data_IF_880892966711
#
_entry.id   IF_880892966711
#
_cell.length_a   1.000
_cell.length_b   1.000
_cell.length_c   1.000
_cell.angle_alpha   90.00
_cell.angle_beta   90.00
_cell.angle_gamma   90.00
#
_symmetry.space_group_name_H-M   'P 1'
#
loop_
_entity.id
_entity.type
_entity.pdbx_description
1 polymer ?
#
# COMPACT_ATOMS: atom_id res chain seq x y z
N UNK A 1 -0.48 -21.61 50.11
CA UNK A 1 -0.33 -20.44 49.16
C UNK A 1 -0.71 -21.56 47.33
N UNK A 2 -1.93 -21.60 47.55
CA UNK A 2 -2.08 -22.67 45.72
C UNK A 2 -3.87 -21.81 45.96
N UNK A 3 -3.82 -21.28 45.19
CA UNK A 3 -5.14 -21.17 44.01
C UNK A 3 -4.87 -20.44 42.55
N UNK A 4 -4.45 -21.23 41.70
CA UNK A 4 -4.05 -21.16 40.34
C UNK A 4 -4.76 -22.13 39.13
N UNK A 5 -4.88 -23.30 39.67
CA UNK A 5 -5.23 -24.56 39.05
C UNK A 5 -7.06 -25.01 38.71
N UNK A 6 -7.18 -24.26 39.21
CA UNK A 6 -9.05 -23.98 39.14
C UNK A 6 -9.91 -23.97 37.88
N UNK A 7 -9.10 -22.67 37.06
CA UNK A 7 -9.80 -22.00 36.41
C UNK A 7 -9.43 -22.55 34.98
N UNK A 8 -8.24 -23.32 35.13
CA UNK A 8 -7.51 -23.41 33.38
C UNK A 8 -8.87 -25.16 33.06
N UNK A 9 -9.10 -25.75 34.08
CA UNK A 9 -9.71 -26.68 33.46
C UNK A 9 -11.49 -26.49 33.76
N UNK A 10 -11.63 -25.27 34.15
CA UNK A 10 -13.40 -24.62 33.52
C UNK A 10 -13.03 -24.15 32.25
N UNK A 11 -11.86 -23.66 31.82
CA UNK A 11 -12.02 -22.64 30.29
C UNK A 11 -11.99 -23.74 29.75
N UNK A 12 -11.14 -25.36 29.64
CA UNK A 12 -10.96 -26.25 28.89
C UNK A 12 -12.63 -26.98 28.81
N UNK A 13 -13.08 -27.31 30.14
CA UNK A 13 -14.06 -27.98 30.23
C UNK A 13 -15.46 -27.35 29.29
N UNK A 14 -15.26 -25.87 29.15
CA UNK A 14 -16.07 -25.27 28.67
C UNK A 14 -15.91 -25.06 26.88
N UNK A 15 -14.60 -25.11 26.54
CA UNK A 15 -14.25 -25.29 25.38
C UNK A 15 -14.86 -26.69 24.78
N UNK A 16 -14.78 -27.97 25.55
CA UNK A 16 -14.80 -29.03 25.04
C UNK A 16 -16.39 -29.43 24.53
N UNK A 17 -17.41 -28.64 26.01
CA UNK A 17 -18.39 -28.79 25.87
C UNK A 17 -19.03 -27.85 24.87
N UNK A 18 -18.29 -26.55 24.09
CA UNK A 18 -18.93 -26.03 22.76
C UNK A 18 -18.52 -26.83 21.81
N UNK A 19 -17.41 -27.63 21.73
CA UNK A 19 -17.07 -28.50 20.22
C UNK A 19 -17.86 -29.32 20.28
N UNK A 20 -18.43 -30.17 21.27
CA UNK A 20 -19.51 -31.17 21.21
C UNK A 20 -21.16 -30.74 20.90
N UNK A 21 -21.38 -29.60 21.32
CA UNK A 21 -22.13 -29.02 20.82
C UNK A 21 -22.54 -29.13 19.51
N UNK A 22 -21.97 -28.34 18.85
CA UNK A 22 -21.59 -27.66 17.47
C UNK A 22 -21.91 -28.97 16.14
N UNK A 23 -21.66 -29.97 16.79
CA UNK A 23 -21.61 -31.26 15.85
C UNK A 23 -22.73 -32.11 15.40
N UNK A 24 -23.66 -31.96 16.28
CA UNK A 24 -24.94 -32.36 15.78
C UNK A 24 -26.39 -31.95 15.37
N UNK A 25 -26.08 -30.30 15.16
CA UNK A 25 -27.20 -29.39 14.35
C UNK A 25 -26.43 -29.09 13.30
N UNK A 26 -25.54 -29.54 12.29
CA UNK A 26 -25.02 -28.95 11.32
C UNK A 26 -25.00 -30.01 10.48
N UNK A 27 -26.17 -30.94 10.23
CA UNK A 27 -25.60 -31.79 9.16
C UNK A 27 -26.90 -31.42 8.04
N UNK A 28 -27.68 -30.75 8.03
CA UNK A 28 -29.11 -30.32 7.06
C UNK A 28 -28.95 -28.49 6.32
N UNK A 29 -28.11 -27.91 6.56
CA UNK A 29 -27.50 -26.75 5.52
C UNK A 29 -26.63 -27.17 4.30
N UNK A 30 -26.47 -28.52 3.57
CA UNK A 30 -25.61 -28.45 2.15
C UNK A 30 -25.87 -27.28 1.39
N UNK A 31 -25.51 -26.06 1.59
CA UNK A 31 -24.90 -25.44 0.32
C UNK A 31 -23.98 -26.62 -0.59
N UNK A 32 -24.62 -27.28 -1.65
CA UNK A 32 -24.02 -27.51 -2.52
C UNK A 32 -23.60 -26.75 -3.32
N UNK A 33 -22.70 -26.00 -3.32
CA UNK A 33 -21.99 -25.10 -4.16
C UNK A 33 -21.41 -26.47 -5.23
N UNK A 34 -21.60 -26.47 -6.18
CA UNK A 34 -21.26 -27.58 -7.23
C UNK A 34 -19.42 -27.44 -7.10
N UNK A 35 -19.17 -28.30 -7.42
CA UNK A 35 -17.42 -28.51 -7.21
C UNK A 35 -17.11 -28.45 -8.77
N UNK A 36 -17.76 -27.91 -9.70
CA UNK A 36 -17.61 -27.43 -10.91
C UNK A 36 -17.70 -25.77 -10.88
N UNK A 37 -18.10 -24.90 -9.90
CA UNK A 37 -18.23 -23.82 -10.40
C UNK A 37 -17.01 -23.39 -9.44
N UNK A 38 -16.52 -23.94 -8.35
CA UNK A 38 -15.20 -23.55 -7.91
C UNK A 38 -13.83 -23.92 -8.74
N UNK A 39 -14.54 -24.89 -9.78
CA UNK A 39 -13.08 -25.28 -10.86
C UNK A 39 -13.05 -24.06 -11.83
N UNK A 40 -14.34 -24.02 -11.62
CA UNK A 40 -14.66 -22.60 -13.62
C UNK A 40 -14.28 -21.56 -12.98
N UNK A 41 -14.35 -20.93 -11.87
CA UNK A 41 -13.73 -20.16 -10.74
C UNK A 41 -12.29 -19.43 -10.77
N UNK A 42 -11.73 -20.67 -10.88
CA UNK A 42 -10.17 -20.94 -10.76
C UNK A 42 -9.53 -20.84 -12.15
N UNK A 43 -10.70 -20.79 -13.22
CA UNK A 43 -9.83 -20.79 -14.46
C UNK A 43 -9.73 -19.32 -15.37
N UNK A 44 -9.53 -18.63 -14.53
CA UNK A 44 -9.58 -17.30 -15.20
C UNK A 44 -9.18 -16.34 -13.75
N UNK A 45 -7.47 -15.91 -13.79
CA UNK A 45 -7.34 -15.09 -13.10
C UNK A 45 -7.75 -13.72 -12.72
N UNK A 46 -8.10 -13.34 -11.69
CA UNK A 46 -9.12 -11.94 -11.34
C UNK A 46 -8.05 -10.81 -11.68
N UNK A 47 -7.09 -10.90 -12.07
CA UNK A 47 -5.94 -9.80 -13.02
C UNK A 47 -6.35 -9.38 -14.16
N UNK A 48 -6.28 -10.46 -15.08
CA UNK A 48 -6.90 -10.29 -16.31
C UNK A 48 -8.80 -10.45 -16.45
N UNK A 49 -9.22 -10.69 -15.63
CA UNK A 49 -10.63 -10.75 -15.56
C UNK A 49 -11.55 -9.21 -15.20
N UNK A 50 -10.36 -8.28 -14.45
CA UNK A 50 -11.15 -7.24 -13.74
C UNK A 50 -9.80 -6.21 -14.17
N UNK A 51 -10.21 -4.91 -14.95
CA UNK A 51 -8.87 -3.90 -15.66
C UNK A 51 -8.82 -3.71 -14.25
N UNK A 52 -9.95 -3.19 -12.56
CA UNK A 52 -9.92 -2.00 -11.83
C UNK A 52 -8.53 -2.44 -11.19
N UNK A 53 -8.37 -4.13 -11.14
CA UNK A 53 -7.39 -4.59 -10.27
C UNK A 53 -5.70 -5.11 -11.09
N UNK A 54 -5.75 -4.44 -12.21
CA UNK A 54 -4.69 -4.80 -13.12
C UNK A 54 -4.64 -3.21 -12.75
N UNK A 55 -4.97 -1.83 -13.13
CA UNK A 55 -4.70 -0.96 -12.86
C UNK A 55 -4.38 -0.39 -11.22
N UNK A 56 -4.51 -1.00 -10.36
CA UNK A 56 -4.38 -1.02 -9.10
C UNK A 56 -2.77 -1.73 -8.93
N UNK A 57 -2.63 -2.76 -9.09
CA UNK A 57 -1.56 -3.69 -9.42
C UNK A 57 -0.04 -2.52 -9.70
N UNK A 58 -0.97 -1.78 -11.26
CA UNK A 58 0.74 -1.04 -11.70
C UNK A 58 0.85 0.39 -10.82
N UNK A 59 -0.17 0.83 -10.58
CA UNK A 59 -0.31 2.12 -9.10
C UNK A 59 0.74 1.73 -7.82
N UNK A 60 0.63 0.34 -7.24
CA UNK A 60 0.91 -0.11 -6.14
C UNK A 60 2.43 -0.22 -6.89
N UNK A 61 2.75 -1.21 -7.76
CA UNK A 61 4.04 -1.37 -8.14
C UNK A 61 4.53 0.16 -8.81
N UNK A 62 4.04 0.68 -9.34
CA UNK A 62 5.06 2.16 -9.52
C UNK A 62 5.56 3.11 -8.24
N UNK A 63 4.23 2.90 -7.20
CA UNK A 63 4.46 3.51 -6.24
C UNK A 63 5.54 2.67 -4.86
N UNK A 64 5.57 1.13 -5.17
CA UNK A 64 6.94 0.97 -4.68
C UNK A 64 8.38 1.29 -5.38
N UNK A 65 8.07 1.29 -6.53
CA UNK A 65 9.64 1.32 -7.07
C UNK A 65 10.24 2.78 -6.63
N UNK A 66 8.97 3.88 -6.68
CA UNK A 66 9.40 5.39 -5.98
C UNK A 66 9.70 5.44 -4.39
N UNK A 67 9.48 4.67 -3.87
CA UNK A 67 9.87 3.76 -2.35
C UNK A 67 10.84 3.57 -2.20
N UNK A 68 11.38 2.57 -2.97
CA UNK A 68 13.02 2.27 -3.37
C UNK A 68 13.77 3.21 -3.56
N UNK A 69 13.59 3.90 -4.63
CA UNK A 69 14.26 4.80 -5.23
C UNK A 69 14.97 5.83 -4.35
N UNK A 70 13.14 6.49 -3.60
CA UNK A 70 13.31 7.19 -2.52
C UNK A 70 14.35 6.55 -1.66
N UNK A 71 14.25 5.89 -0.67
CA UNK A 71 15.48 5.22 0.61
C UNK A 71 16.27 4.89 -0.27
N UNK A 72 16.65 4.77 -1.47
CA UNK A 72 18.16 4.19 -1.58
C UNK A 72 19.01 6.08 -1.89
N UNK A 73 18.02 6.57 -2.74
CA UNK A 73 18.56 7.82 -2.53
C UNK A 73 18.62 8.59 -1.40
N UNK A 74 18.19 8.48 -0.15
CA UNK A 74 18.31 9.61 1.43
C UNK A 74 19.11 9.05 1.76
N UNK A 75 20.00 7.46 1.54
CA UNK A 75 20.88 7.11 2.34
C UNK A 75 22.12 7.14 1.65
N UNK A 76 22.51 7.12 0.05
CA UNK A 76 23.36 7.53 -0.74
C UNK A 76 23.80 8.96 -0.62
N UNK A 77 22.64 9.75 -0.55
CA UNK A 77 22.94 11.42 0.16
C UNK A 77 23.32 11.46 1.21
N UNK A 78 22.72 10.99 2.41
CA UNK A 78 23.35 10.80 3.53
C UNK A 78 25.15 10.29 3.73
N UNK A 79 25.20 9.49 3.28
CA UNK A 79 26.59 8.46 2.99
C UNK A 79 27.67 9.46 2.25
N UNK A 80 26.96 9.61 0.96
CA UNK A 80 28.29 10.36 -0.21
C UNK A 80 28.43 12.20 0.32
N UNK A 81 27.47 12.80 0.47
CA UNK A 81 27.29 14.25 0.51
C UNK A 81 27.61 14.40 2.22
N UNK A 82 26.76 14.25 3.16
CA UNK A 82 26.95 14.49 4.00
C UNK A 82 28.02 13.38 5.12
N UNK A 83 28.47 12.76 4.75
CA UNK A 83 29.66 11.63 5.44
C UNK A 83 29.16 11.22 6.57
N UNK A 84 28.27 11.22 6.89
CA UNK A 84 27.41 10.54 8.12
C UNK A 84 25.56 9.87 8.19
N UNK A 85 26.09 8.88 8.13
CA UNK A 85 24.79 7.27 7.33
C UNK A 85 23.22 8.05 8.93
N UNK A 86 23.77 8.70 10.13
CA UNK A 86 22.95 9.10 11.01
C UNK A 86 21.49 9.94 10.23
N UNK A 87 22.05 10.69 9.68
CA UNK A 87 21.17 11.76 9.23
C UNK A 87 20.17 10.68 8.06
N UNK A 88 20.11 9.46 7.65
CA UNK A 88 19.53 8.45 6.75
C UNK A 88 18.31 8.53 7.42
N UNK A 89 18.77 7.58 8.69
CA UNK A 89 18.10 7.29 9.66
C UNK A 89 17.07 8.80 10.12
N UNK A 90 17.05 9.79 10.26
CA UNK A 90 16.54 10.73 11.05
C UNK A 90 15.08 11.10 10.08
N UNK A 91 15.72 11.16 8.46
CA UNK A 91 14.78 11.24 7.68
C UNK A 91 13.40 9.78 7.78
N UNK A 92 13.88 8.61 7.72
CA UNK A 92 13.13 7.48 7.93
C UNK A 92 12.03 7.53 8.80
N UNK A 93 12.69 7.70 9.87
CA UNK A 93 12.10 8.43 11.66
C UNK A 93 11.00 9.24 10.84
N UNK A 94 11.65 10.65 10.49
CA UNK A 94 10.57 11.45 10.42
C UNK A 94 9.21 11.24 9.01
N UNK A 95 9.76 10.53 8.32
CA UNK A 95 8.50 10.37 6.97
C UNK A 95 7.93 9.32 7.73
N UNK A 96 8.17 7.94 8.73
CA UNK A 96 7.20 7.36 9.41
C UNK A 96 6.59 7.49 10.44
N UNK A 97 6.82 8.79 10.89
CA UNK A 97 6.08 9.19 11.96
C UNK A 97 4.91 10.19 11.33
N UNK A 98 5.37 11.27 10.43
CA UNK A 98 4.84 12.13 10.27
C UNK A 98 3.42 11.01 8.99
N UNK A 99 3.62 10.20 8.47
CA UNK A 99 2.34 8.92 7.54
C UNK A 99 2.05 8.39 8.52
N UNK A 100 2.40 8.19 9.44
CA UNK A 100 1.18 7.26 10.19
C UNK A 100 0.27 8.62 11.68
N UNK A 101 0.83 9.49 11.52
CA UNK A 101 -0.23 10.58 12.04
C UNK A 101 -1.01 10.80 11.11
N UNK A 102 -0.65 11.22 9.78
CA UNK A 102 -1.55 11.61 8.81
C UNK A 102 -2.35 10.62 8.63
N UNK A 103 -2.08 9.08 8.64
CA UNK A 103 -3.07 7.80 8.25
C UNK A 103 -4.00 8.11 9.69
N UNK A 104 -3.52 8.42 10.80
CA UNK A 104 -5.00 8.37 11.93
C UNK A 104 -5.50 9.49 11.67
N UNK A 105 -5.44 10.58 11.34
CA UNK A 105 -5.94 12.00 10.81
C UNK A 105 -7.00 11.43 10.16
N UNK A 106 -6.60 11.25 8.78
CA UNK A 106 -7.58 10.21 7.36
C UNK A 106 -8.38 9.22 8.00
N UNK A 107 -7.72 8.28 8.50
CA UNK A 107 -9.19 7.49 9.05
C UNK A 107 -9.84 7.79 10.01
N UNK A 108 -9.79 8.98 10.48
CA UNK A 108 -11.05 9.59 11.59
C UNK A 108 -11.78 10.41 10.68
N UNK A 109 -11.38 11.36 9.41
CA UNK A 109 -11.95 11.96 9.09
C UNK A 109 -13.41 10.77 7.92
N UNK A 110 -14.35 11.31 7.78
CA UNK A 110 -15.50 10.46 7.15
C UNK A 110 -15.34 11.60 5.42
N UNK A 111 -14.80 11.06 4.47
CA UNK A 111 -14.75 11.61 3.43
C UNK A 111 -15.58 10.65 2.70
N UNK A 112 -16.78 11.38 2.44
CA UNK A 112 -18.02 10.99 1.52
C UNK A 112 -17.62 11.58 0.35
N UNK A 113 -17.11 11.48 -0.34
CA UNK A 113 -16.49 11.42 -1.57
C UNK A 113 -16.43 10.02 -2.49
N UNK A 114 -16.64 10.45 -3.87
CA UNK A 114 -17.01 9.07 -4.65
C UNK A 114 -15.48 8.60 -4.61
N UNK A 115 -15.27 7.14 -4.95
CA UNK A 115 -14.12 6.56 -4.46
C UNK A 115 -13.93 6.65 -5.89
N UNK A 116 -13.62 6.95 -6.48
CA UNK A 116 -12.99 7.22 -8.10
C UNK A 116 -12.17 8.65 -7.78
N UNK A 117 -13.09 9.96 -7.08
CA UNK A 117 -12.79 10.89 -6.71
C UNK A 117 -11.18 10.89 -5.87
N UNK A 118 -11.66 10.22 -4.51
CA UNK A 118 -10.91 10.50 -3.97
C UNK A 118 -9.46 9.77 -4.23
N UNK A 119 -9.44 8.61 -4.65
CA UNK A 119 -8.20 7.61 -5.35
C UNK A 119 -7.55 8.57 -6.61
N UNK A 120 -8.08 9.60 -7.12
CA UNK A 120 -7.46 10.53 -8.35
C UNK A 120 -6.67 11.76 -7.36
N UNK A 121 -7.97 12.36 -6.40
CA UNK A 121 -7.19 13.18 -5.31
C UNK A 121 -6.38 13.12 -4.84
N UNK A 122 -6.04 11.54 -3.89
CA UNK A 122 -4.89 10.98 -3.36
C UNK A 122 -3.08 10.86 -4.11
N UNK A 123 -3.83 10.64 -5.10
CA UNK A 123 -2.98 10.44 -6.33
C UNK A 123 -2.14 11.59 -6.67
N UNK A 124 -2.77 13.00 -7.11
CA UNK A 124 -2.35 13.98 -7.34
C UNK A 124 -1.55 14.50 -6.21
N UNK A 125 -1.78 14.28 -4.74
CA UNK A 125 -1.37 14.41 -3.92
C UNK A 125 -0.52 14.45 -3.53
N UNK A 126 0.42 13.14 -3.71
CA UNK A 126 1.26 12.52 -4.15
C UNK A 126 2.21 12.96 -5.02
N UNK A 127 1.69 12.82 -6.45
CA UNK A 127 2.39 13.53 -7.21
C UNK A 127 2.82 14.49 -7.08
N UNK A 128 2.17 15.82 -6.43
CA UNK A 128 2.26 17.09 -5.96
C UNK A 128 3.46 17.17 -4.47
N UNK A 129 3.02 16.26 -3.95
CA UNK A 129 3.95 16.29 -2.22
C UNK A 129 5.17 15.81 -2.70
N UNK A 130 5.50 14.83 -3.09
CA UNK A 130 6.51 13.87 -3.92
C UNK A 130 7.64 14.71 -5.30
N UNK A 131 6.74 15.44 -5.91
CA UNK A 131 7.24 16.10 -7.42
C UNK A 131 7.98 17.15 -6.86
N UNK A 132 7.86 17.63 -5.10
CA UNK A 132 8.89 18.89 -4.66
C UNK A 132 9.99 18.44 -4.64
N UNK A 133 10.38 16.75 -4.78
CA UNK A 133 11.36 16.05 -4.41
C UNK A 133 12.52 16.93 -5.57
N UNK A 134 12.42 17.45 -6.76
CA UNK A 134 12.99 18.17 -7.83
C UNK A 134 14.21 19.59 -7.32
N UNK A 135 13.48 19.96 -6.37
CA UNK A 135 13.71 21.16 -5.52
C UNK A 135 15.19 21.27 -4.68
N UNK A 136 15.14 20.10 -3.75
CA UNK A 136 16.01 18.99 -3.07
C UNK A 136 17.66 19.91 -3.75
N UNK A 137 18.15 20.82 -2.91
CA UNK A 137 18.90 21.14 -2.92
C UNK A 137 20.16 20.98 -1.89
N UNK A 138 19.36 20.95 -0.64
CA UNK A 138 20.24 21.03 0.68
C UNK A 138 19.59 20.30 1.37
N UNK A 139 20.27 19.61 2.35
CA UNK A 139 19.51 18.75 3.79
C UNK A 139 18.22 19.34 4.04
N UNK A 140 18.63 20.98 4.62
CA UNK A 140 16.88 21.45 4.93
C UNK A 140 16.18 21.08 4.18
N UNK A 141 16.43 21.16 3.22
CA UNK A 141 15.07 21.21 1.76
C UNK A 141 14.78 19.59 1.37
N UNK A 142 15.13 19.32 2.09
CA UNK A 142 15.26 17.32 1.77
C UNK A 142 13.92 17.16 2.84
N UNK A 143 14.14 17.79 4.59
CA UNK A 143 13.39 17.38 5.30
C UNK A 143 12.23 18.07 5.01
N UNK A 144 11.89 19.11 4.91
CA UNK A 144 10.83 19.65 4.56
C UNK A 144 10.04 19.60 3.60
N UNK A 145 10.46 18.64 2.96
CA UNK A 145 10.06 17.83 1.67
C UNK A 145 9.35 16.98 1.81
N UNK A 146 10.45 16.04 2.89
CA UNK A 146 10.07 15.02 3.16
C UNK A 146 9.00 14.97 4.27
N UNK A 147 8.58 15.71 4.92
CA UNK A 147 7.79 16.49 6.31
C UNK A 147 6.00 16.11 5.24
N UNK A 148 6.09 17.25 4.23
CA UNK A 148 4.78 17.57 3.51
C UNK A 148 4.29 16.22 2.37
N UNK A 149 5.58 15.82 1.86
CA UNK A 149 5.51 14.72 1.36
C UNK A 149 4.79 13.55 1.78
N UNK A 150 5.18 12.76 3.29
CA UNK A 150 5.26 11.76 3.87
C UNK A 150 3.69 11.80 4.71
N UNK A 151 3.39 12.96 4.51
CA UNK A 151 1.70 13.24 5.22
C UNK A 151 0.24 12.36 3.98
N UNK A 152 1.17 12.37 2.10
CA UNK A 152 0.23 12.67 1.69
C UNK A 152 -0.09 10.75 1.29
N UNK A 153 0.98 10.03 1.82
CA UNK A 153 1.17 8.64 1.35
C UNK A 153 0.53 7.99 2.19
N UNK A 154 -0.29 7.85 3.62
CA UNK A 154 -1.18 7.30 4.44
C UNK A 154 -2.37 7.28 3.52
N UNK A 155 -2.86 8.35 3.40
CA UNK A 155 -4.39 8.49 2.82
C UNK A 155 -4.23 7.45 1.33
N UNK A 156 -3.31 8.01 0.95
CA UNK A 156 -3.51 7.13 -0.87
C UNK A 156 -3.17 5.53 -0.71
N UNK A 157 -2.66 4.78 -0.08
CA UNK A 157 -2.48 3.39 0.48
C UNK A 157 -4.02 2.90 0.78
N UNK A 158 -4.82 4.22 1.68
CA UNK A 158 -5.99 3.75 2.34
C UNK A 158 -6.67 3.72 0.96
N UNK A 159 -6.78 4.92 0.44
CA UNK A 159 -7.92 5.06 -0.63
C UNK A 159 -7.81 3.85 -1.41
N UNK A 160 -6.61 3.49 -1.83
CA UNK A 160 -6.31 2.22 -2.61
C UNK A 160 -6.42 1.27 -2.46
N UNK A 161 -6.59 0.38 -0.73
CA UNK A 161 -7.54 -0.47 -0.69
C UNK A 161 -8.80 -0.87 -0.40
N UNK A 162 -9.30 0.31 -0.51
CA UNK A 162 -10.70 0.86 -0.23
C UNK A 162 -11.48 0.48 -1.60
N UNK A 163 -10.50 0.79 -2.81
CA UNK A 163 -10.45 1.09 -4.29
C UNK A 163 -10.54 -0.28 -4.62
N UNK A 164 -9.86 -1.18 -3.99
CA UNK A 164 -9.59 -2.60 -3.97
C UNK A 164 -10.93 -3.41 -3.95
N UNK A 165 -11.05 -3.24 -3.11
CA UNK A 165 -12.44 -3.41 -1.72
C UNK A 165 -13.63 -3.40 -2.84
N UNK A 166 -14.36 -2.58 -2.60
CA UNK A 166 -15.09 -1.66 -3.86
C UNK A 166 -15.47 -2.54 -5.29
N UNK A 167 -13.80 -3.00 -5.86
CA UNK A 167 -13.94 -3.09 -7.15
C UNK A 167 -13.72 -4.78 -7.28
N UNK A 168 -14.13 -5.47 -6.54
CA UNK A 168 -14.27 -6.98 -6.22
C UNK A 168 -15.40 -7.74 -5.33
N UNK A 169 -16.37 -8.40 -5.81
CA UNK A 169 -16.86 -9.52 -4.36
C UNK A 169 -16.39 -10.24 -3.02
N UNK A 170 -16.59 -10.18 -2.14
CA UNK A 170 -15.94 -10.29 -1.18
C UNK A 170 -15.21 -11.64 -0.99
N UNK A 171 -15.72 -12.64 -1.71
CA UNK A 171 -15.32 -14.02 -2.18
C UNK A 171 -13.67 -13.39 -2.79
N UNK A 172 -13.58 -12.78 -3.71
CA UNK A 172 -11.98 -12.58 -4.84
C UNK A 172 -11.60 -11.15 -3.83
N UNK A 173 -11.92 -10.54 -2.69
CA UNK A 173 -10.91 -9.58 -1.91
C UNK A 173 -9.88 -9.90 -1.54
N UNK A 174 -8.77 -11.18 -1.34
CA UNK A 174 -7.96 -11.35 -0.61
C UNK A 174 -7.24 -11.88 -2.00
N UNK A 175 -7.47 -12.33 -2.82
CA UNK A 175 -6.83 -12.44 -4.47
C UNK A 175 -6.70 -10.69 -5.02
N UNK A 176 -7.49 -9.75 -4.79
CA UNK A 176 -7.15 -8.51 -5.41
C UNK A 176 -6.23 -7.77 -4.36
N UNK A 177 -6.49 -8.17 -3.09
CA UNK A 177 -5.47 -7.06 -1.91
C UNK A 177 -3.74 -7.94 -2.34
N UNK A 178 -3.88 -9.37 -2.32
CA UNK A 178 -2.94 -10.10 -2.67
C UNK A 178 -1.98 -9.42 -3.89
N UNK A 179 -2.78 -9.08 -5.08
CA UNK A 179 -2.01 -8.59 -6.30
C UNK A 179 -1.78 -7.04 -5.99
N UNK A 180 -2.48 -6.24 -5.09
CA UNK A 180 -2.03 -4.97 -5.16
C UNK A 180 -0.49 -5.18 -4.37
N UNK A 181 -0.65 -5.82 -3.28
CA UNK A 181 0.89 -6.10 -2.10
C UNK A 181 1.69 -6.47 -2.96
N UNK A 182 1.54 -7.71 -4.00
CA UNK A 182 2.63 -8.38 -4.44
C UNK A 182 2.78 -7.17 -5.69
N UNK A 183 2.35 -5.94 -5.98
CA UNK A 183 2.79 -5.03 -7.20
C UNK A 183 3.61 -4.09 -6.19
N UNK A 184 3.41 -3.53 -5.24
CA UNK A 184 4.17 -2.67 -4.53
C UNK A 184 5.34 -3.27 -4.12
N UNK A 185 5.31 -4.55 -3.56
CA UNK A 185 6.53 -5.57 -3.25
C UNK A 185 7.67 -5.36 -4.54
N UNK A 186 6.83 -5.91 -5.46
CA UNK A 186 7.89 -5.74 -6.61
C UNK A 186 8.41 -4.71 -7.03
N UNK A 187 7.46 -3.69 -7.54
CA UNK A 187 8.45 -1.97 -7.22
C UNK A 187 9.44 -1.89 -6.14
N UNK A 188 9.45 -2.27 -5.04
CA UNK A 188 10.24 -2.14 -3.56
C UNK A 188 11.29 -2.63 -4.42
N UNK A 189 11.41 -4.07 -4.94
CA UNK A 189 12.86 -4.44 -5.09
C UNK A 189 13.16 -4.32 -6.59
N UNK A 190 12.61 -3.38 -7.43
CA UNK A 190 13.13 -3.16 -8.37
C UNK A 190 13.48 -1.53 -8.20
N UNK A 191 13.05 -0.62 -7.54
CA UNK A 191 13.42 0.84 -7.07
C UNK A 191 15.02 0.74 -6.67
N UNK A 192 15.30 0.28 -5.58
CA UNK A 192 16.94 0.11 -5.09
C UNK A 192 17.81 0.07 -6.59
N UNK A 193 17.46 -1.36 -6.81
CA UNK A 193 18.77 -1.32 -8.92
C UNK A 193 18.63 -0.23 -9.27
N UNK A 194 17.35 0.54 -9.42
CA UNK A 194 17.24 1.37 -10.34
C UNK A 194 17.92 2.73 -9.93
N UNK A 195 17.78 3.03 -8.67
CA UNK A 195 18.45 3.53 -8.07
C UNK A 195 19.89 4.12 -7.97
N UNK A 196 20.39 2.54 -7.51
CA UNK A 196 21.82 2.21 -7.51
C UNK A 196 22.26 2.50 -8.90
N UNK A 197 21.94 2.01 -10.06
CA UNK A 197 22.77 2.83 -11.56
C UNK A 197 22.60 3.95 -11.66
N UNK A 198 21.35 4.82 -11.68
CA UNK A 198 21.47 6.17 -11.24
C UNK A 198 22.03 6.90 -10.55
N UNK A 199 22.71 6.72 -9.03
CA UNK A 199 23.78 7.05 -8.43
C UNK A 199 24.45 6.53 -8.86
N UNK A 200 24.99 5.69 -9.33
CA UNK A 200 26.45 5.22 -10.18
C UNK A 200 27.54 6.57 -11.53
N UNK A 201 25.90 6.78 -12.24
CA UNK A 201 25.97 7.40 -13.21
C UNK A 201 25.78 8.89 -13.36
N UNK A 202 24.67 9.54 -12.51
CA UNK A 202 24.81 10.66 -12.31
C UNK A 202 24.04 11.09 -10.71
N UNK A 203 25.18 10.67 -10.17
CA UNK A 203 25.12 11.21 -8.29
C UNK A 203 23.41 10.94 -7.98
N UNK A 204 24.07 11.28 -6.28
CA UNK A 204 22.45 11.17 -5.52
C UNK A 204 21.15 12.16 -5.68
N UNK A 205 21.82 13.40 -6.62
CA UNK A 205 20.46 14.58 -6.73
C UNK A 205 20.13 13.75 -8.08
N UNK A 206 20.45 13.77 -9.07
CA UNK A 206 19.72 12.86 -10.19
C UNK A 206 19.04 11.93 -9.90
N UNK A 207 18.85 10.73 -8.72
CA UNK A 207 18.11 9.87 -8.12
C UNK A 207 16.88 10.61 -7.35
N UNK A 208 16.72 11.59 -6.77
CA UNK A 208 16.05 12.31 -6.60
C UNK A 208 14.97 12.89 -7.64
N UNK A 209 15.47 13.37 -8.86
CA UNK A 209 15.38 13.46 -9.95
C UNK A 209 14.31 13.14 -10.42
N UNK A 210 14.72 11.08 -10.19
CA UNK A 210 13.89 10.29 -10.99
C UNK A 210 12.70 9.94 -10.06
N UNK A 211 13.21 9.93 -8.64
CA UNK A 211 12.19 9.56 -7.74
C UNK A 211 11.07 10.44 -7.99
N UNK A 212 10.73 11.84 -8.42
CA UNK A 212 9.88 13.02 -8.51
C UNK A 212 9.67 12.69 -9.92
N UNK A 213 10.10 11.98 -11.02
CA UNK A 213 9.55 11.43 -12.10
C UNK A 213 8.51 10.15 -12.06
N UNK A 214 8.99 9.37 -11.09
CA UNK A 214 7.79 8.40 -10.79
C UNK A 214 7.11 8.55 -10.13
N UNK A 215 6.56 9.37 -8.93
CA UNK A 215 5.78 10.33 -8.08
C UNK A 215 4.84 10.69 -9.20
N UNK A 216 5.08 11.74 -9.93
CA UNK A 216 4.17 12.23 -11.16
C UNK A 216 3.87 11.29 -12.31
N UNK A 217 4.22 10.24 -12.53
CA UNK A 217 3.78 9.15 -13.28
C UNK A 217 2.39 8.46 -12.55
N UNK A 218 2.53 8.70 -10.77
CA UNK A 218 1.30 8.54 -10.74
C UNK A 218 0.12 9.18 -10.53
N UNK A 219 -0.28 10.19 -10.38
CA UNK A 219 -1.42 11.11 -10.67
C UNK A 219 -1.52 10.69 -12.32
N UNK A 220 -0.88 10.43 -13.22
CA UNK A 220 -0.44 10.52 -14.78
C UNK A 220 -1.38 9.61 -14.75
N UNK A 221 -1.35 8.13 -14.50
CA UNK A 221 -1.43 6.72 -14.63
C UNK A 221 -3.13 6.91 -13.62
N UNK A 222 -3.44 7.39 -12.96
CA UNK A 222 -4.79 7.46 -11.90
C UNK A 222 -5.80 8.29 -13.11
N UNK A 223 -5.18 9.05 -13.63
CA UNK A 223 -6.13 10.64 -14.67
C UNK A 223 -6.49 9.35 -15.91
N UNK A 224 -5.72 8.58 -16.12
CA UNK A 224 -5.64 7.91 -17.46
C UNK A 224 -6.74 6.64 -17.39
N UNK A 225 -6.82 6.07 -16.16
CA UNK A 225 -7.64 4.75 -15.35
C UNK A 225 -8.19 5.77 -15.08
N UNK A 226 -9.07 7.12 -14.77
CA UNK A 226 -10.26 7.43 -14.22
C UNK A 226 -11.43 7.00 -14.53
N UNK A 227 -11.47 7.37 -16.09
CA UNK A 227 -13.07 7.11 -16.96
C UNK A 227 -13.43 5.52 -16.46
N UNK A 228 -12.40 4.92 -16.49
CA UNK A 228 -12.64 3.03 -16.70
C UNK A 228 -12.90 3.30 -14.80
N UNK A 229 -12.44 3.68 -13.91
CA UNK A 229 -12.75 3.61 -12.56
C UNK A 229 -13.95 3.98 -11.71
N UNK A 230 -14.15 4.94 -12.97
CA UNK A 230 -15.63 5.80 -12.74
C UNK A 230 -16.85 4.94 -13.25
N UNK A 231 -16.78 4.04 -14.04
CA UNK A 231 -17.61 2.87 -14.40
C UNK A 231 -17.72 1.96 -13.52
N UNK A 232 -17.02 1.80 -12.67
CA UNK A 232 -16.83 0.45 -12.03
C UNK A 232 -16.82 0.22 -10.24
N UNK A 233 -16.59 1.58 -9.94
CA UNK A 233 -16.45 1.74 -8.59
C UNK A 233 -16.59 3.34 -8.45
N UNK A 234 -17.89 4.09 -8.99
CA UNK A 234 -18.35 5.06 -9.07
C UNK A 234 -19.92 5.15 -8.57
#
# INVERSE_FOLDING_TARGET
TEPVVGWEKEVVGAFERKGAGDASDGADATCASDPNDSANARGKSLFFSNPVVCVLFFLSLLMGAFFGVLDTATVSYAQIELEDPTFASIVLVIESFVSTIAGLVFGMVVITARQSKKMLLASVAIGVGYGTMIFVSSWWSLLIVIFIAAGTYAPFIITMNETAEQAVPEANLTEALTWVTSGSLCGLAFGPTLAGFIIDTWGSFACFGTGAVLAFMVPVLALVTYPMMKKRVG
#
